data_IF_835676458303
#
_entry.id   IF_835676458303
#
_cell.length_a   1.000
_cell.length_b   1.000
_cell.length_c   1.000
_cell.angle_alpha   90.00
_cell.angle_beta   90.00
_cell.angle_gamma   90.00
#
_symmetry.space_group_name_H-M   'P 1'
#
loop_
_entity.id
_entity.type
_entity.pdbx_description
1 polymer ?
#
# COMPACT_ATOMS: atom_id res chain seq x y z
N UNK A 1 -29.37 5.26 5.32
CA UNK A 1 -29.24 3.96 4.53
C UNK A 1 -27.86 4.73 3.77
N UNK A 2 -28.05 5.27 3.15
CA UNK A 2 -27.15 5.84 2.17
C UNK A 2 -25.87 6.70 2.89
N UNK A 3 -26.07 7.17 3.76
CA UNK A 3 -24.65 8.21 4.69
C UNK A 3 -23.99 7.11 5.39
N UNK A 4 -24.47 5.62 5.67
CA UNK A 4 -22.90 4.53 6.28
C UNK A 4 -22.55 3.84 4.89
N UNK A 5 -23.12 3.85 3.75
CA UNK A 5 -22.86 3.52 2.69
C UNK A 5 -21.21 4.25 1.60
N UNK A 6 -21.61 5.51 2.27
CA UNK A 6 -20.34 6.37 1.75
C UNK A 6 -19.49 6.40 2.73
N UNK A 7 -19.67 6.58 3.77
CA UNK A 7 -18.74 6.09 5.16
C UNK A 7 -18.15 5.17 4.70
N UNK A 8 -18.37 3.50 4.75
CA UNK A 8 -17.33 2.81 4.31
C UNK A 8 -17.00 2.80 3.08
N UNK A 9 -17.47 3.44 2.26
CA UNK A 9 -16.66 2.92 0.91
C UNK A 9 -15.18 4.50 0.71
N UNK A 10 -15.65 5.59 1.06
CA UNK A 10 -14.60 6.48 0.86
C UNK A 10 -14.10 7.08 2.06
N UNK A 11 -14.36 6.70 3.13
CA UNK A 11 -13.66 6.93 4.59
C UNK A 11 -14.28 7.85 4.81
N UNK A 12 -14.56 8.17 6.52
CA UNK A 12 -15.05 9.17 6.87
C UNK A 12 -14.22 10.26 6.52
N UNK A 13 -14.94 10.74 5.56
CA UNK A 13 -14.95 12.43 5.17
C UNK A 13 -14.11 13.64 5.47
N UNK A 14 -13.68 13.18 7.08
CA UNK A 14 -12.84 14.06 7.97
C UNK A 14 -11.89 13.47 8.62
N UNK A 15 -11.21 13.57 7.40
CA UNK A 15 -8.97 13.41 8.44
C UNK A 15 -8.94 14.03 9.64
N UNK A 16 -9.83 15.57 9.49
CA UNK A 16 -9.94 16.55 10.61
C UNK A 16 -10.48 16.06 12.18
N UNK A 17 -11.39 15.28 11.51
CA UNK A 17 -11.46 14.33 13.58
C UNK A 17 -10.81 13.00 13.76
N UNK A 18 -9.45 13.29 13.06
CA UNK A 18 -8.62 11.81 13.47
C UNK A 18 -8.43 12.12 15.17
N UNK A 19 -9.04 11.69 15.68
CA UNK A 19 -8.13 11.27 17.07
C UNK A 19 -7.02 11.11 17.44
N UNK A 20 -5.99 11.53 18.44
CA UNK A 20 -4.66 11.72 18.64
C UNK A 20 -4.25 10.36 18.57
N UNK A 21 -5.27 9.86 18.95
CA UNK A 21 -5.35 8.18 19.50
C UNK A 21 -5.34 7.86 18.19
N UNK A 22 -5.54 7.83 17.09
CA UNK A 22 -5.93 7.18 16.04
C UNK A 22 -4.34 7.12 15.11
N UNK A 23 -3.80 8.27 15.35
CA UNK A 23 -2.99 8.90 14.50
C UNK A 23 -1.42 8.40 15.33
N UNK A 24 -1.18 8.34 16.34
CA UNK A 24 -0.39 7.41 17.55
C UNK A 24 -0.90 5.59 16.80
N UNK A 25 -1.88 5.25 16.62
CA UNK A 25 -2.16 3.69 16.65
C UNK A 25 -1.47 3.75 14.98
N UNK A 26 -1.64 4.13 13.91
CA UNK A 26 -1.54 4.10 12.73
C UNK A 26 0.47 4.73 12.63
N UNK A 27 0.53 5.63 13.06
CA UNK A 27 2.90 5.62 13.65
C UNK A 27 3.48 4.59 13.66
N UNK A 28 2.49 3.98 14.79
CA UNK A 28 2.72 2.94 16.06
C UNK A 28 3.03 1.57 14.81
N UNK A 29 2.15 1.25 14.31
CA UNK A 29 1.51 0.24 13.31
C UNK A 29 2.57 0.13 11.93
N UNK A 30 2.63 0.83 11.39
CA UNK A 30 3.32 1.66 10.44
C UNK A 30 5.25 1.31 10.59
N UNK A 31 5.35 2.18 11.90
CA UNK A 31 6.82 1.21 12.22
C UNK A 31 6.68 0.54 12.89
N UNK A 32 6.01 -1.03 12.93
CA UNK A 32 6.29 -2.13 13.33
C UNK A 32 5.98 -3.05 12.28
N UNK A 33 5.25 -2.58 11.09
CA UNK A 33 5.63 -3.31 9.78
C UNK A 33 6.75 -2.95 8.91
N UNK A 34 7.24 -1.71 9.24
CA UNK A 34 8.58 -1.70 8.61
C UNK A 34 9.44 -1.89 9.29
N UNK A 35 9.31 -2.57 10.46
CA UNK A 35 10.84 -3.01 11.18
C UNK A 35 10.57 -4.47 11.15
N UNK A 36 9.31 -5.23 11.01
CA UNK A 36 8.82 -6.39 10.88
C UNK A 36 9.60 -6.87 9.26
N UNK A 37 9.05 -5.69 8.15
CA UNK A 37 9.61 -6.12 6.74
C UNK A 37 11.41 -5.95 6.98
N UNK A 38 11.68 -5.05 7.00
CA UNK A 38 13.16 -5.25 7.52
C UNK A 38 13.89 -6.42 8.36
N UNK A 39 13.45 -6.68 9.26
CA UNK A 39 14.05 -7.84 9.74
C UNK A 39 13.89 -9.12 8.82
N UNK A 40 12.76 -9.22 8.34
CA UNK A 40 12.36 -10.84 7.48
C UNK A 40 12.53 -10.72 6.47
N UNK A 41 13.40 -9.49 6.18
CA UNK A 41 13.27 -9.05 4.23
C UNK A 41 13.71 -10.41 3.48
N UNK A 42 14.91 -11.25 4.07
CA UNK A 42 15.35 -12.35 3.44
C UNK A 42 14.70 -13.22 3.17
N UNK A 43 14.09 -13.66 4.33
CA UNK A 43 12.64 -15.27 4.50
C UNK A 43 11.68 -14.83 3.70
N UNK A 44 10.88 -13.65 3.91
CA UNK A 44 10.02 -13.07 3.20
C UNK A 44 10.36 -13.36 1.84
N UNK A 45 11.79 -12.33 1.41
CA UNK A 45 11.43 -12.52 -0.06
C UNK A 45 12.10 -14.22 -0.62
N UNK A 46 12.66 -15.00 -0.35
CA UNK A 46 12.70 -16.51 -0.25
C UNK A 46 11.69 -17.49 -0.17
N UNK A 47 10.55 -17.40 0.87
CA UNK A 47 9.09 -17.81 0.59
C UNK A 47 7.86 -16.70 -0.58
N UNK A 48 8.57 -15.85 -0.69
CA UNK A 48 7.42 -15.59 -1.74
C UNK A 48 7.66 -15.72 -3.17
N UNK A 49 8.99 -15.83 -3.42
CA UNK A 49 9.82 -15.86 -4.76
C UNK A 49 9.70 -17.84 -5.31
N UNK A 50 10.30 -18.53 -4.29
CA UNK A 50 11.03 -20.10 -4.37
C UNK A 50 10.44 -20.43 -3.02
N UNK A 51 9.08 -21.40 -2.95
CA UNK A 51 8.66 -21.98 -1.69
C UNK A 51 9.58 -23.42 -1.45
N UNK A 52 9.79 -23.63 -2.88
CA UNK A 52 10.75 -24.98 -2.79
C UNK A 52 11.96 -24.56 -2.55
N UNK A 53 13.15 -23.66 -2.72
CA UNK A 53 14.15 -23.69 -2.44
C UNK A 53 14.21 -23.20 -0.85
N UNK A 54 13.09 -22.19 0.09
CA UNK A 54 12.97 -21.92 1.01
C UNK A 54 12.80 -23.02 1.96
N UNK A 55 12.03 -23.88 1.08
CA UNK A 55 11.88 -25.18 1.94
C UNK A 55 13.50 -26.29 2.30
N UNK A 56 13.68 -26.32 1.31
CA UNK A 56 15.13 -27.01 1.24
C UNK A 56 16.35 -26.01 2.04
N UNK A 57 16.44 -24.57 1.90
CA UNK A 57 17.13 -24.01 3.42
C UNK A 57 16.56 -24.13 4.54
N UNK A 58 15.58 -25.21 4.92
CA UNK A 58 15.37 -25.38 6.54
C UNK A 58 14.35 -24.19 6.92
N UNK A 59 13.67 -23.25 6.01
CA UNK A 59 12.88 -22.49 6.17
C UNK A 59 11.61 -23.04 6.39
N UNK A 60 10.92 -22.66 7.65
CA UNK A 60 9.30 -22.91 7.44
C UNK A 60 8.53 -22.17 7.10
N UNK A 61 8.47 -22.33 5.55
CA UNK A 61 7.45 -21.58 4.54
C UNK A 61 5.95 -21.55 5.13
N UNK A 62 5.26 -22.39 5.72
CA UNK A 62 4.00 -22.51 6.10
C UNK A 62 3.94 -20.97 6.97
N UNK A 63 4.89 -21.27 7.74
CA UNK A 63 4.77 -20.04 9.45
C UNK A 63 4.79 -18.77 9.06
N UNK A 64 6.17 -18.87 7.60
CA UNK A 64 5.84 -17.59 7.43
C UNK A 64 5.16 -16.78 6.26
N UNK A 65 4.63 -17.66 5.56
CA UNK A 65 3.21 -17.58 4.89
C UNK A 65 1.79 -17.29 5.67
N UNK A 66 1.74 -17.64 6.95
CA UNK A 66 1.15 -17.82 7.80
C UNK A 66 1.37 -16.45 8.55
N UNK A 67 2.03 -15.62 8.81
CA UNK A 67 2.66 -14.49 9.34
C UNK A 67 2.68 -13.29 8.25
N UNK A 68 2.71 -13.36 6.98
CA UNK A 68 2.79 -12.32 6.11
C UNK A 68 1.18 -12.01 6.25
N UNK A 69 0.45 -13.26 6.22
CA UNK A 69 -0.81 -13.22 6.00
C UNK A 69 -1.61 -12.41 7.08
N UNK A 70 -1.37 -12.50 8.17
CA UNK A 70 -1.79 -12.11 9.10
C UNK A 70 -1.46 -10.36 9.60
N UNK A 71 -0.63 -10.80 9.13
CA UNK A 71 0.11 -8.85 9.49
C UNK A 71 -0.23 -8.10 8.21
N UNK A 72 -0.57 -8.52 7.77
CA UNK A 72 -1.39 -7.97 5.95
C UNK A 72 -2.58 -7.68 6.22
N UNK A 73 -3.42 -8.91 6.80
CA UNK A 73 -4.86 -8.70 7.09
C UNK A 73 -5.27 -7.63 8.27
N UNK A 74 -4.39 -7.53 9.43
CA UNK A 74 -4.41 -6.43 10.73
C UNK A 74 -4.43 -4.93 9.64
N UNK A 75 -3.37 -5.33 8.85
CA UNK A 75 -3.16 -3.79 8.33
C UNK A 75 -4.18 -3.77 7.44
N UNK A 76 -4.75 -4.15 6.63
CA UNK A 76 -5.68 -3.78 5.77
C UNK A 76 -7.15 -2.95 6.88
N UNK A 77 -7.07 -4.52 7.41
CA UNK A 77 -8.82 -4.17 8.43
C UNK A 77 -8.20 -2.78 8.71
N UNK A 78 -7.00 -2.32 9.70
CA UNK A 78 -6.92 -0.79 10.41
C UNK A 78 -7.17 -0.52 9.53
N UNK A 79 -6.64 -0.10 8.06
CA UNK A 79 -6.75 0.93 7.27
C UNK A 79 -7.83 1.07 6.26
N UNK A 80 -8.58 0.41 6.39
CA UNK A 80 -10.03 -0.04 5.69
C UNK A 80 -10.80 1.24 6.66
N UNK A 81 -10.85 0.70 8.05
CA UNK A 81 -11.79 1.87 9.10
C UNK A 81 -11.50 3.01 9.01
N UNK A 82 -10.09 3.19 8.72
CA UNK A 82 -9.57 4.65 8.82
C UNK A 82 -9.42 5.87 7.49
N UNK A 83 -9.61 4.83 6.11
CA UNK A 83 -9.27 5.91 5.02
C UNK A 83 -9.97 5.19 4.57
N UNK A 84 -10.88 4.25 4.27
CA UNK A 84 -12.03 3.59 3.47
C UNK A 84 -11.44 2.24 2.44
N UNK A 85 -12.07 1.59 2.20
CA UNK A 85 -12.28 0.22 1.22
C UNK A 85 -11.52 0.93 0.03
N UNK A 86 -11.43 1.50 -0.69
CA UNK A 86 -11.63 2.15 -2.05
C UNK A 86 -10.53 2.56 -2.15
N UNK A 87 -9.78 3.39 -1.35
CA UNK A 87 -8.88 4.17 -0.72
C UNK A 87 -7.75 3.02 -1.06
N UNK A 88 -8.10 2.13 0.24
CA UNK A 88 -6.69 0.99 0.61
C UNK A 88 -6.73 0.32 -0.77
N UNK A 89 -7.67 0.01 -1.18
CA UNK A 89 -7.23 -1.36 -2.69
C UNK A 89 -6.70 -0.33 -3.70
N UNK A 90 -6.48 0.53 -3.95
CA UNK A 90 -5.69 1.53 -4.81
C UNK A 90 -4.65 2.03 -4.09
N UNK A 91 -4.21 1.97 -3.34
CA UNK A 91 -2.79 1.89 -2.56
C UNK A 91 -1.94 0.63 -2.69
N UNK A 92 -2.61 -0.15 -2.43
CA UNK A 92 -2.26 -1.68 -2.52
C UNK A 92 -1.45 -1.31 -3.99
N UNK A 93 -2.58 -1.65 -4.63
CA UNK A 93 -2.42 -1.71 -5.98
C UNK A 93 -1.64 -1.35 -7.08
N UNK A 94 -1.93 0.18 -7.43
CA UNK A 94 -1.40 1.07 -8.03
C UNK A 94 0.21 1.15 -8.01
N UNK A 95 0.78 1.55 -6.76
CA UNK A 95 1.81 1.97 -6.31
C UNK A 95 2.83 0.54 -6.75
N UNK A 96 2.06 -0.51 -6.02
CA UNK A 96 3.02 -1.78 -6.86
C UNK A 96 3.01 -2.30 -8.06
N UNK A 97 1.86 -1.92 -9.13
CA UNK A 97 1.84 -2.40 -10.67
C UNK A 97 2.63 -1.01 -11.30
N UNK A 98 3.04 -0.37 -10.83
CA UNK A 98 3.78 0.92 -11.27
C UNK A 98 5.52 0.80 -11.08
N UNK A 99 5.64 0.24 -10.37
CA UNK A 99 6.88 -0.26 -9.54
C UNK A 99 7.16 -1.89 -10.56
N UNK A 100 6.44 -2.63 -10.70
CA UNK A 100 7.09 -3.44 -11.40
C UNK A 100 6.99 -3.33 -12.88
N UNK A 101 6.26 -2.57 -13.68
CA UNK A 101 6.20 -1.70 -14.56
C UNK A 101 7.96 -1.85 -15.08
N UNK A 102 8.81 -1.15 -13.97
CA UNK A 102 9.90 -0.05 -14.16
C UNK A 102 10.68 -1.04 -13.82
N UNK A 103 10.95 -1.86 -12.50
CA UNK A 103 11.91 -2.63 -12.43
C UNK A 103 11.69 -4.34 -12.14
N UNK A 104 12.12 -4.92 -12.22
CA UNK A 104 12.37 -6.30 -12.17
C UNK A 104 13.14 -7.37 -11.15
N UNK A 105 13.46 -6.61 -10.08
CA UNK A 105 14.48 -6.93 -9.28
C UNK A 105 13.33 -6.48 -7.67
N UNK A 106 13.09 -7.20 -7.00
CA UNK A 106 12.18 -7.15 -5.83
C UNK A 106 12.25 -6.15 -5.09
N UNK A 107 13.66 -5.84 -4.43
CA UNK A 107 14.05 -4.85 -4.02
C UNK A 107 13.72 -3.26 -4.52
N UNK A 108 13.90 -3.40 -6.11
CA UNK A 108 13.81 -2.26 -6.51
C UNK A 108 12.22 -1.86 -6.40
N UNK A 109 11.59 -2.76 -6.85
CA UNK A 109 9.78 -2.59 -7.13
C UNK A 109 9.29 -2.56 -5.37
N UNK A 110 9.81 -2.48 -4.31
CA UNK A 110 9.50 -2.85 -3.06
C UNK A 110 9.71 -1.32 -2.70
N UNK A 111 10.56 -0.95 -2.70
CA UNK A 111 11.41 0.48 -2.35
C UNK A 111 10.69 1.63 -3.56
N UNK A 112 10.65 1.34 -4.56
CA UNK A 112 9.71 2.35 -5.69
C UNK A 112 8.42 2.32 -5.19
N UNK A 113 7.56 1.18 -5.06
CA UNK A 113 6.10 1.16 -4.81
C UNK A 113 5.82 2.11 -3.09
N UNK A 114 7.01 1.72 -2.50
CA UNK A 114 6.77 2.61 -1.68
C UNK A 114 7.07 3.99 -1.30
N UNK A 115 8.17 4.48 -2.04
CA UNK A 115 8.15 5.61 -2.35
C UNK A 115 7.18 6.28 -3.23
N UNK A 116 6.64 5.64 -4.48
CA UNK A 116 5.04 5.89 -5.08
C UNK A 116 3.91 6.02 -4.51
N UNK A 117 3.81 5.30 -3.30
CA UNK A 117 2.51 5.79 -2.37
C UNK A 117 2.43 6.23 -1.90
N UNK A 118 3.74 6.75 -0.87
CA UNK A 118 3.94 7.94 -0.32
C UNK A 118 3.36 9.20 -0.89
N UNK A 119 4.36 9.57 -1.82
CA UNK A 119 4.51 10.58 -2.85
C UNK A 119 3.16 10.92 -3.71
N UNK A 120 2.69 9.44 -4.05
CA UNK A 120 1.18 10.05 -4.73
C UNK A 120 0.25 10.21 -3.38
N UNK A 121 0.29 9.59 -2.35
CA UNK A 121 -0.30 10.28 -1.15
C UNK A 121 -0.78 11.49 -1.25
N UNK A 122 0.44 12.31 -0.80
CA UNK A 122 0.82 13.55 -0.73
C UNK A 122 0.79 14.60 -1.01
N UNK A 123 0.58 13.91 -2.63
CA UNK A 123 0.36 15.11 -4.08
C UNK A 123 -1.66 14.85 -3.81
N UNK A 124 -2.02 13.78 -3.56
CA UNK A 124 -3.08 13.37 -3.96
C UNK A 124 -4.23 14.59 -2.12
N UNK A 125 -3.18 13.78 -1.17
CA UNK A 125 -3.44 15.62 0.09
C UNK A 125 -3.24 16.78 -0.08
N UNK A 126 -2.80 17.17 -0.69
CA UNK A 126 -2.71 18.67 -1.47
C UNK A 126 -3.55 19.06 -2.61
N UNK A 127 -4.14 18.46 -3.36
CA UNK A 127 -4.51 18.83 -4.56
C UNK A 127 -5.83 18.74 -3.89
N UNK A 128 -6.30 17.95 -3.18
CA UNK A 128 -7.93 17.79 -2.28
C UNK A 128 -7.98 18.99 -1.29
N UNK A 129 -6.95 19.10 -0.71
CA UNK A 129 -6.85 20.81 -0.07
C UNK A 129 -7.06 21.83 -1.19
N UNK A 130 -6.65 21.99 -2.11
CA UNK A 130 -6.73 22.89 -3.06
C UNK A 130 -7.87 23.26 -4.10
N UNK A 131 -8.42 22.05 -4.19
CA UNK A 131 -9.81 21.64 -4.88
C UNK A 131 -11.32 21.56 -4.11
N UNK A 132 -10.71 21.78 -2.51
CA UNK A 132 -11.65 20.97 -1.99
C UNK A 132 -12.65 19.69 -2.34
N UNK A 133 -12.24 18.60 -2.66
CA UNK A 133 -12.68 17.49 -3.10
C UNK A 133 -12.31 16.59 -1.83
N UNK A 134 -13.29 15.33 -2.19
CA UNK A 134 -12.66 14.36 -1.28
C UNK A 134 -11.60 13.38 -1.18
N UNK A 135 -10.59 13.36 -0.62
CA UNK A 135 -9.25 12.65 -0.64
C UNK A 135 -9.05 11.67 -0.98
N UNK A 136 -10.56 10.76 -0.58
CA UNK A 136 -10.07 8.98 -0.96
C UNK A 136 -9.96 9.32 -2.65
N UNK A 137 -11.33 9.85 -3.14
CA UNK A 137 -11.15 9.97 -4.37
C UNK A 137 -9.58 10.84 -5.39
N UNK A 138 -9.29 11.91 -4.69
CA UNK A 138 -8.24 12.56 -5.77
C UNK A 138 -6.91 11.54 -5.39
N UNK A 139 -6.82 10.68 -4.42
CA UNK A 139 -5.51 10.09 -3.75
C UNK A 139 -5.25 8.88 -5.24
N UNK A 140 -6.87 8.42 -5.18
CA UNK A 140 -7.19 7.23 -6.07
C UNK A 140 -6.78 7.56 -7.48
N UNK A 141 -7.34 9.14 -7.78
CA UNK A 141 -7.28 9.47 -9.39
C UNK A 141 -5.59 9.91 -9.55
N UNK A 142 -4.80 10.30 -8.70
CA UNK A 142 -3.38 10.43 -8.84
C UNK A 142 -2.88 9.10 -8.86
N UNK A 143 -2.63 7.89 -8.24
CA UNK A 143 -2.30 6.78 -8.44
C UNK A 143 -2.31 6.22 -9.68
N UNK A 144 -3.62 6.41 -10.32
CA UNK A 144 -3.89 5.93 -11.64
C UNK A 144 -3.64 6.83 -12.75
N UNK A 145 -3.64 8.06 -12.26
CA UNK A 145 -2.51 9.22 -13.49
C UNK A 145 -1.25 8.28 -13.48
N UNK A 146 -0.35 7.73 -12.31
CA UNK A 146 0.71 7.55 -11.77
C UNK A 146 1.41 6.38 -12.78
N UNK A 147 0.06 5.67 -12.45
CA UNK A 147 0.29 3.90 -12.86
C UNK A 147 -0.01 4.53 -14.72
N UNK A 148 -0.75 5.21 -15.15
CA UNK A 148 -0.54 5.80 -16.38
C UNK A 148 0.45 6.12 -17.35
N UNK A 149 1.65 6.82 -16.30
CA UNK A 149 2.58 7.31 -17.07
C UNK A 149 3.89 6.31 -16.75
N UNK A 150 3.79 5.60 -15.85
CA UNK A 150 4.59 4.85 -15.56
C UNK A 150 4.65 3.37 -16.88
N UNK A 151 3.48 3.02 -17.04
CA UNK A 151 3.11 2.19 -17.94
C UNK A 151 3.47 2.83 -19.55
N UNK A 152 2.78 4.12 -19.75
CA UNK A 152 3.37 4.62 -20.99
C UNK A 152 5.23 5.07 -21.48
N UNK A 153 5.92 4.99 -20.39
CA UNK A 153 7.38 4.86 -20.20
C UNK A 153 7.42 3.49 -20.68
N UNK A 154 7.11 2.38 -19.66
CA UNK A 154 7.31 1.29 -20.07
C UNK A 154 7.05 0.86 -21.76
N UNK A 155 6.31 1.25 -21.83
CA UNK A 155 5.68 0.82 -23.55
C UNK A 155 6.82 1.66 -24.68
N UNK A 156 7.23 2.50 -24.19
CA UNK A 156 8.15 3.35 -25.20
C UNK A 156 9.69 2.43 -24.58
N UNK A 157 9.97 2.11 -23.74
CA UNK A 157 10.71 1.60 -23.35
C UNK A 157 11.26 0.11 -23.94
N UNK A 158 10.16 -0.09 -24.22
CA UNK A 158 9.68 -2.06 -24.12
C UNK A 158 9.86 -2.04 -25.88
N UNK A 159 10.08 -1.20 -26.44
CA UNK A 159 10.83 -1.13 -28.07
C UNK A 159 12.08 -1.18 -28.55
#
# INVERSE_FOLDING_TARGET
TGKFSEETLFGSTSLLTLSSSDVCICLSLAVFVVVFFVFFYHRIFAVTFDERFAQAGGIHVSVYRTLIAAVSGVVIVLAMKLVGALLISALIIFPALSAMRLFRNFRAVTICSAVLSVAGSMLGLLLSILFSTPIGATVVVIHVILFGIFSAVNAIRGK
#
